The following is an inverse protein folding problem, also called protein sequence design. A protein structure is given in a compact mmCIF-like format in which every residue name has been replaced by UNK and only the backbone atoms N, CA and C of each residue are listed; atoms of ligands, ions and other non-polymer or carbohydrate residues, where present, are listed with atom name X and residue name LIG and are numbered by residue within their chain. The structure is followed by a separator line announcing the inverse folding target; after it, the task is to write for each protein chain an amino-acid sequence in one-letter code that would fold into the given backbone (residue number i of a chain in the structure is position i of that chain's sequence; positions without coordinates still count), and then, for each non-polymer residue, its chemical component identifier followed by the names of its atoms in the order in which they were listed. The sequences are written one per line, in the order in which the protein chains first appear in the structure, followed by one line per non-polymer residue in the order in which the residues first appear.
data_IF_606191426833
#
_entry.id   IF_606191426833
#
_cell.length_a   1.000
_cell.length_b   1.000
_cell.length_c   1.000
_cell.angle_alpha   90.00
_cell.angle_beta   90.00
_cell.angle_gamma   90.00
#
_symmetry.space_group_name_H-M   'P 1'
#
loop_
_entity.id
_entity.type
_entity.pdbx_description
1 polymer ?
#
# COMPACT_ATOMS: atom_id res chain seq x y z
N UNK A 1 8.37 4.29 -14.85
CA UNK A 1 8.14 4.37 -13.37
C UNK A 1 6.66 5.19 -13.09
N UNK A 2 5.61 4.62 -12.93
CA UNK A 2 4.83 5.07 -12.47
C UNK A 2 5.28 6.51 -11.48
N UNK A 3 4.53 7.63 -12.18
CA UNK A 3 4.72 8.93 -10.94
C UNK A 3 3.33 9.50 -9.97
N UNK A 4 3.58 9.46 -8.94
CA UNK A 4 2.30 9.55 -8.15
C UNK A 4 1.55 11.37 -8.16
N UNK A 5 2.39 11.96 -8.51
CA UNK A 5 2.33 13.14 -9.48
C UNK A 5 0.80 13.10 -10.57
N UNK A 6 1.29 12.06 -11.02
CA UNK A 6 0.36 12.09 -12.45
C UNK A 6 -1.03 11.23 -12.07
N UNK A 7 -0.69 10.21 -10.99
CA UNK A 7 -2.07 9.57 -10.51
C UNK A 7 -2.78 10.38 -9.64
N UNK A 8 -2.71 11.43 -9.01
CA UNK A 8 -2.81 12.21 -7.86
C UNK A 8 -2.91 13.58 -8.51
N UNK A 9 -3.42 14.59 -9.60
CA UNK A 9 -3.71 15.56 -9.68
C UNK A 9 -4.03 16.41 -8.74
N UNK A 10 -3.88 17.61 -8.48
CA UNK A 10 -4.15 18.74 -7.93
C UNK A 10 -6.09 18.68 -7.08
N UNK A 11 -6.65 18.31 -8.53
CA UNK A 11 -8.10 18.42 -8.33
C UNK A 11 -8.53 17.06 -7.31
N UNK A 12 -7.49 16.13 -7.48
CA UNK A 12 -8.01 15.26 -6.59
C UNK A 12 -7.44 15.35 -5.04
N UNK A 13 -7.12 16.19 -4.92
CA UNK A 13 -6.29 16.52 -3.35
C UNK A 13 -7.04 17.25 -2.63
N UNK A 14 -8.25 16.33 -1.48
CA UNK A 14 -8.66 17.90 -0.33
C UNK A 14 -8.11 17.54 1.15
N UNK A 15 -8.04 18.72 1.82
CA UNK A 15 -7.17 18.76 3.00
C UNK A 15 -8.29 19.29 3.89
N UNK A 16 -8.37 18.97 4.89
CA UNK A 16 -8.84 19.44 5.97
C UNK A 16 -10.14 19.11 5.85
N UNK A 17 -10.95 17.88 5.36
CA UNK A 17 -12.14 17.19 4.82
C UNK A 17 -12.62 16.64 6.82
N UNK A 18 -14.07 17.28 7.03
CA UNK A 18 -15.04 16.81 7.65
C UNK A 18 -15.52 15.51 7.42
N UNK A 19 -15.30 14.53 7.88
CA UNK A 19 -15.93 13.38 8.11
C UNK A 19 -16.31 12.79 9.36
N UNK A 20 -17.93 12.37 9.67
CA UNK A 20 -18.28 11.79 10.61
C UNK A 20 -17.97 10.71 11.13
N UNK A 21 -17.87 9.95 9.90
CA UNK A 21 -17.36 8.07 10.52
C UNK A 21 -16.74 7.88 9.19
N UNK A 22 -16.28 6.71 8.95
CA UNK A 22 -15.28 6.43 8.59
C UNK A 22 -16.13 5.86 6.83
N UNK A 23 -16.96 5.92 7.37
CA UNK A 23 -17.65 5.62 5.55
C UNK A 23 -17.98 6.94 5.07
N UNK A 24 -17.67 8.40 5.86
CA UNK A 24 -17.77 9.43 4.90
C UNK A 24 -16.29 9.69 4.68
N UNK A 25 -15.64 9.31 5.41
CA UNK A 25 -14.06 9.60 4.91
C UNK A 25 -13.47 8.53 3.92
N UNK A 26 -14.34 7.29 3.57
CA UNK A 26 -14.13 6.79 2.28
C UNK A 26 -14.56 7.38 0.81
N UNK A 27 -16.21 7.81 1.23
CA UNK A 27 -16.94 8.51 0.45
C UNK A 27 -15.84 9.31 -0.34
N UNK A 28 -15.62 10.36 0.63
CA UNK A 28 -14.73 11.85 0.63
C UNK A 28 -13.57 11.57 -0.90
N UNK A 29 -12.96 10.39 -0.59
CA UNK A 29 -11.95 9.85 -1.41
C UNK A 29 -12.16 9.38 -2.61
N UNK A 30 -13.69 8.49 -2.44
CA UNK A 30 -14.46 8.02 -3.85
C UNK A 30 -15.10 9.15 -4.81
N UNK A 31 -15.59 10.26 -4.23
CA UNK A 31 -15.83 11.62 -4.73
C UNK A 31 -15.09 12.01 -5.29
N UNK A 32 -13.51 12.36 -5.07
CA UNK A 32 -12.91 12.82 -5.92
C UNK A 32 -12.08 11.88 -7.27
N UNK A 33 -12.32 10.80 -6.98
CA UNK A 33 -12.06 9.77 -8.34
C UNK A 33 -12.94 10.03 -8.85
N UNK A 34 -14.43 10.16 -8.89
CA UNK A 34 -15.85 10.21 -9.37
C UNK A 34 -15.45 11.58 -10.13
N UNK A 35 -15.33 12.71 -9.80
CA UNK A 35 -15.20 13.71 -10.52
C UNK A 35 -14.17 13.97 -11.09
N UNK A 36 -12.90 13.29 -10.90
CA UNK A 36 -11.82 13.00 -12.25
C UNK A 36 -12.44 12.21 -13.15
N UNK A 37 -13.31 11.68 -13.23
CA UNK A 37 -13.94 10.78 -14.33
C UNK A 37 -13.25 9.36 -14.05
N UNK A 38 -12.22 9.04 -13.07
CA UNK A 38 -11.49 7.78 -12.72
C UNK A 38 -12.32 6.67 -12.60
N UNK A 39 -13.56 6.95 -11.99
CA UNK A 39 -14.31 5.91 -11.57
C UNK A 39 -15.54 6.39 -11.72
N UNK A 40 -16.85 5.46 -10.97
CA UNK A 40 -17.97 5.91 -10.75
C UNK A 40 -18.55 5.63 -8.85
N UNK A 41 -19.87 6.21 -8.95
CA UNK A 41 -19.88 5.81 -7.61
C UNK A 41 -20.06 4.13 -6.72
N UNK A 42 -20.25 3.64 -7.79
CA UNK A 42 -20.50 2.07 -7.63
C UNK A 42 -19.28 1.32 -7.17
N UNK A 43 -17.57 2.26 -7.64
CA UNK A 43 -16.04 1.86 -7.27
C UNK A 43 -16.46 2.29 -5.59
N UNK A 44 -16.68 3.30 -5.47
CA UNK A 44 -17.18 3.86 -4.18
C UNK A 44 -17.80 2.81 -2.92
N UNK A 45 -19.09 2.37 -3.28
CA UNK A 45 -19.67 1.28 -2.64
C UNK A 45 -19.05 0.09 -2.67
N UNK A 46 -18.06 -0.56 -3.85
CA UNK A 46 -17.97 -1.52 -3.65
C UNK A 46 -16.20 -1.35 -2.60
N UNK A 47 -15.71 -0.48 -2.33
CA UNK A 47 -14.33 0.07 -1.28
C UNK A 47 -14.96 -0.44 -0.01
N UNK A 48 -16.21 0.56 -0.02
CA UNK A 48 -16.69 0.66 1.74
C UNK A 48 -17.47 -1.06 2.63
N UNK A 49 -18.14 -1.59 0.98
CA UNK A 49 -18.76 -2.83 0.88
C UNK A 49 -17.45 -4.29 1.78
N UNK A 50 -16.25 -3.72 1.07
CA UNK A 50 -15.28 -4.58 1.05
C UNK A 50 -14.81 -4.66 2.58
N UNK A 51 -14.71 -3.21 3.56
CA UNK A 51 -14.85 -3.11 4.72
C UNK A 51 -15.71 -3.27 5.35
N UNK A 52 -17.04 -3.08 5.37
CA UNK A 52 -18.31 -4.05 5.63
C UNK A 52 -17.63 -5.34 6.12
N UNK A 53 -17.45 -6.15 4.89
CA UNK A 53 -17.34 -7.67 4.69
C UNK A 53 -16.26 -8.31 5.51
N UNK A 54 -15.12 -7.42 5.56
CA UNK A 54 -13.59 -7.81 5.83
C UNK A 54 -13.14 -7.08 6.80
N UNK A 55 -13.64 -6.21 7.36
CA UNK A 55 -13.55 -5.34 8.78
C UNK A 55 -12.05 -4.49 7.91
N UNK A 56 -11.46 -3.32 8.92
CA UNK A 56 -10.41 -2.41 8.49
C UNK A 56 -9.25 -2.85 7.74
N UNK A 57 -9.47 -3.95 6.90
CA UNK A 57 -8.15 -4.08 6.54
C UNK A 57 -7.19 -3.17 5.34
N UNK A 58 -8.20 -2.28 5.11
CA UNK A 58 -7.67 -0.65 4.52
C UNK A 58 -7.04 0.32 5.36
N UNK A 59 -6.76 -0.29 6.94
CA UNK A 59 -6.29 0.73 7.48
C UNK A 59 -4.74 -0.05 8.03
N UNK A 60 -3.33 0.81 7.04
CA UNK A 60 -2.28 -0.11 7.30
C UNK A 60 -0.75 0.17 7.72
N UNK A 61 -1.53 1.14 8.29
CA UNK A 61 -0.43 1.88 8.98
C UNK A 61 -1.16 3.08 10.20
N UNK A 62 -0.05 3.63 11.17
CA UNK A 62 -0.92 4.10 12.57
C UNK A 62 -1.55 5.57 11.44
N UNK A 63 -2.41 5.96 11.25
CA UNK A 63 -3.29 7.62 10.94
C UNK A 63 -3.31 7.41 9.73
N UNK A 64 -3.33 5.91 8.66
CA UNK A 64 -3.74 5.83 7.17
C UNK A 64 -3.95 4.56 7.03
N UNK A 65 -5.36 5.21 5.71
CA UNK A 65 -6.17 3.96 5.44
C UNK A 65 -5.97 4.41 3.83
N UNK A 66 -5.29 2.83 3.15
CA UNK A 66 -6.02 2.80 1.68
C UNK A 66 -6.93 1.87 0.92
N UNK A 67 -8.00 3.00 0.78
CA UNK A 67 -8.98 2.77 0.13
C UNK A 67 -9.05 1.89 -1.00
N UNK A 68 -9.58 0.97 -1.46
CA UNK A 68 -9.34 0.36 -2.63
C UNK A 68 -10.25 -1.01 -2.53
N UNK A 69 -10.68 -1.43 -4.04
CA UNK A 69 -11.29 -2.84 -4.57
C UNK A 69 -10.55 -3.05 -6.05
N UNK A 70 -11.34 -4.35 -5.94
CA UNK A 70 -10.56 -5.40 -7.28
C UNK A 70 -11.00 -4.29 -8.68
N UNK A 71 -10.21 -4.53 -9.43
CA UNK A 71 -10.72 -4.17 -10.53
C UNK A 71 -11.92 -4.48 -11.28
N UNK A 72 -13.03 -3.63 -11.30
CA UNK A 72 -14.44 -3.47 -11.94
C UNK A 72 -14.44 -2.70 -12.91
N UNK A 73 -15.61 -2.66 -13.54
CA UNK A 73 -16.16 -1.73 -14.54
C UNK A 73 -16.60 -0.86 -14.04
N UNK A 74 -16.43 -0.48 -12.87
CA UNK A 74 -16.64 1.40 -12.41
C UNK A 74 -15.30 2.14 -12.19
N UNK A 75 -14.33 1.21 -12.72
CA UNK A 75 -13.18 1.90 -12.50
C UNK A 75 -12.96 2.07 -14.48
N UNK A 76 -12.76 3.59 -14.66
CA UNK A 76 -12.49 4.36 -15.96
C UNK A 76 -11.08 4.47 -16.29
N UNK A 77 -10.52 4.66 -15.41
CA UNK A 77 -8.83 4.69 -15.61
C UNK A 77 -8.32 4.69 -14.43
N UNK A 78 -6.88 4.19 -14.31
CA UNK A 78 -6.07 4.15 -13.58
C UNK A 78 -5.63 6.04 -12.30
N UNK A 79 -6.25 5.81 -11.35
CA UNK A 79 -5.97 7.28 -10.70
C UNK A 79 -6.16 7.10 -9.04
N UNK A 80 -5.60 8.29 -8.66
CA UNK A 80 -5.86 8.49 -7.15
C UNK A 80 -6.42 9.12 -6.69
N UNK A 81 -6.70 9.46 -5.31
CA UNK A 81 -7.12 10.75 -4.22
C UNK A 81 -6.68 10.72 -2.91
N UNK A 82 -6.53 11.66 -2.67
CA UNK A 82 -5.39 11.97 -1.18
C UNK A 82 -6.38 12.73 -0.69
N UNK A 83 -6.96 12.29 0.47
CA UNK A 83 -7.87 12.95 1.92
C UNK A 83 -7.22 13.56 3.43
N UNK A 84 -6.75 14.27 3.49
CA UNK A 84 -6.65 14.55 5.10
C UNK A 84 -7.55 14.72 5.29
N UNK A 85 -8.24 14.78 7.03
CA UNK A 85 -9.19 14.58 7.46
C UNK A 85 -9.06 15.82 8.21
N UNK A 86 -10.06 16.64 8.51
CA UNK A 86 -10.11 17.53 9.91
C UNK A 86 -9.66 17.33 11.08
N UNK A 87 -10.46 16.33 11.08
CA UNK A 87 -9.96 15.59 12.70
C UNK A 87 -10.15 14.11 12.32
N UNK A 88 -9.05 12.97 12.84
CA UNK A 88 -9.27 11.85 12.79
C UNK A 88 -10.52 10.91 13.20
N UNK A 89 -10.55 10.02 12.58
CA UNK A 89 -11.66 9.38 12.68
C UNK A 89 -11.46 7.58 12.99
N UNK A 90 -12.43 7.34 13.77
CA UNK A 90 -11.82 5.85 14.14
C UNK A 90 -12.54 4.70 12.90
N UNK A 91 -11.54 3.76 12.36
CA UNK A 91 -12.19 2.83 11.12
C UNK A 91 -12.33 1.59 11.68
N UNK A 92 -12.08 1.42 13.64
CA UNK A 92 -12.03 0.24 14.20
C UNK A 92 -11.12 -0.73 13.71
N UNK A 93 -9.86 -0.56 13.49
CA UNK A 93 -8.70 -0.93 13.29
C UNK A 93 -7.66 -0.59 15.10
N UNK A 94 -7.75 -2.10 15.73
CA UNK A 94 -7.10 -1.77 17.22
C UNK A 94 -6.12 -1.03 17.43
N UNK A 95 -4.90 -0.85 16.57
CA UNK A 95 -4.29 -0.32 16.85
C UNK A 95 -3.01 0.90 16.04
N UNK A 96 -3.92 1.24 14.64
CA UNK A 96 -3.51 1.87 13.86
C UNK A 96 -4.80 3.21 13.42
N UNK A 97 -5.83 3.07 14.19
CA UNK A 97 -6.70 4.18 15.04
C UNK A 97 -6.25 4.99 15.61
N UNK A 98 -6.63 6.71 15.66
CA UNK A 98 -7.78 7.16 14.32
C UNK A 98 -7.04 7.26 13.27
N UNK A 99 -7.71 7.40 12.26
CA UNK A 99 -6.99 7.46 10.97
C UNK A 99 -7.45 8.92 10.52
N UNK A 100 -6.31 9.88 9.87
CA UNK A 100 -6.45 11.66 9.40
C UNK A 100 -6.06 11.15 8.18
N UNK A 101 -5.36 10.12 7.40
CA UNK A 101 -5.27 10.28 6.02
C UNK A 101 -5.67 9.13 5.42
N UNK A 102 -6.33 9.62 4.27
CA UNK A 102 -6.82 8.59 3.22
C UNK A 102 -6.53 8.69 2.04
N UNK A 103 -6.20 7.82 1.31
CA UNK A 103 -5.76 7.62 -0.09
C UNK A 103 -6.68 6.53 -0.74
N UNK A 104 -7.37 6.83 -1.79
CA UNK A 104 -8.04 5.70 -2.65
C UNK A 104 -7.56 5.77 -3.67
N UNK A 105 -7.15 4.54 -4.05
CA UNK A 105 -6.33 3.73 -5.50
C UNK A 105 -7.83 3.24 -6.31
N UNK A 106 -8.05 3.53 -7.62
CA UNK A 106 -9.07 3.20 -9.19
C UNK A 106 -7.78 2.47 -9.72
N UNK A 107 -7.83 1.36 -10.19
CA UNK A 107 -6.76 0.65 -10.66
C UNK A 107 -7.81 -0.23 -12.17
N UNK A 108 -7.22 0.34 -13.35
CA UNK A 108 -7.64 -0.71 -14.40
C UNK A 108 -7.45 -2.21 -14.36
N UNK A 109 -6.12 -2.15 -13.86
CA UNK A 109 -5.56 -4.18 -14.24
C UNK A 109 -4.78 -3.87 -12.95
N UNK A 110 -4.32 -4.99 -12.52
CA UNK A 110 -3.14 -5.81 -12.04
C UNK A 110 -2.39 -4.94 -12.08
N UNK A 111 -1.47 -4.87 -12.97
CA UNK A 111 -0.20 -4.08 -13.50
C UNK A 111 -0.34 -2.59 -12.79
N UNK A 112 -0.90 -2.16 -13.38
CA UNK A 112 -1.45 -0.56 -12.98
C UNK A 112 -1.56 -0.40 -11.24
N UNK A 113 -2.02 -1.46 -10.63
CA UNK A 113 -2.81 -1.48 -9.36
C UNK A 113 -0.96 -1.58 -8.95
N UNK A 114 -0.55 -2.63 -9.15
CA UNK A 114 0.65 -3.26 -8.81
C UNK A 114 1.90 -1.87 -8.60
N UNK A 115 1.93 -1.22 -9.61
CA UNK A 115 2.63 -0.57 -9.84
C UNK A 115 2.64 1.09 -8.80
N UNK A 116 1.17 1.60 -8.96
CA UNK A 116 0.56 2.70 -8.37
C UNK A 116 0.97 2.51 -6.77
N UNK A 117 0.89 1.38 -6.27
CA UNK A 117 0.72 0.96 -4.69
C UNK A 117 2.36 0.71 -4.47
N UNK A 118 3.22 0.27 -4.96
CA UNK A 118 4.41 0.22 -4.79
C UNK A 118 4.93 1.43 -5.16
N UNK A 119 4.38 2.53 -5.70
CA UNK A 119 4.99 4.21 -5.59
C UNK A 119 4.54 5.03 -4.67
N UNK A 120 3.25 4.68 -3.66
CA UNK A 120 3.06 5.20 -2.57
C UNK A 120 3.65 4.33 -2.00
N UNK A 121 4.19 3.12 -1.39
CA UNK A 121 4.59 2.23 -0.29
C UNK A 121 5.77 3.29 0.07
N UNK A 122 6.48 3.52 -1.07
CA UNK A 122 7.87 3.95 -0.92
C UNK A 122 7.71 5.52 -1.08
N UNK A 123 6.90 6.25 -0.95
CA UNK A 123 6.58 7.56 -0.10
C UNK A 123 6.02 7.66 1.46
N UNK A 124 5.73 6.41 1.53
CA UNK A 124 5.54 6.50 3.19
C UNK A 124 5.90 5.97 3.70
N UNK A 125 7.39 4.96 3.65
CA UNK A 125 8.43 4.33 4.03
C UNK A 125 9.09 5.34 4.18
N UNK A 126 9.37 6.57 3.87
CA UNK A 126 9.89 7.93 4.26
C UNK A 126 9.29 8.97 5.56
N UNK A 127 9.95 8.69 6.55
CA UNK A 127 9.35 9.37 7.22
C UNK A 127 9.68 11.18 7.63
N UNK A 128 10.65 11.32 6.95
CA UNK A 128 10.75 12.85 6.09
C UNK A 128 9.76 13.44 5.40
N UNK A 129 9.31 12.71 4.13
CA UNK A 129 8.38 12.88 3.09
C UNK A 129 6.64 12.62 3.64
N UNK A 130 6.71 11.69 4.75
CA UNK A 130 5.35 11.66 5.45
C UNK A 130 4.97 13.15 6.12
N UNK A 131 6.25 13.25 7.14
CA UNK A 131 6.00 14.81 7.77
C UNK A 131 5.34 15.66 7.16
N UNK A 132 6.54 15.91 6.24
CA UNK A 132 5.79 16.59 4.89
C UNK A 132 4.87 17.21 4.21
N UNK A 133 3.91 16.14 3.95
CA UNK A 133 3.02 15.86 3.50
C UNK A 133 1.88 15.80 4.21
N UNK A 134 1.86 15.76 5.51
CA UNK A 134 1.07 16.05 6.59
C UNK A 134 1.16 17.58 6.98
N UNK A 135 2.37 18.07 6.59
CA UNK A 135 2.24 19.74 7.39
C UNK A 135 1.54 20.78 5.74
N UNK A 136 1.28 20.19 5.00
CA UNK A 136 1.01 20.85 3.47
C UNK A 136 -0.05 21.47 3.69
N UNK A 137 -0.24 22.89 2.97
CA UNK A 137 -0.97 23.75 3.75
C UNK A 137 -2.27 23.99 2.32
N UNK A 138 -1.61 23.53 0.85
CA UNK A 138 -2.81 22.98 -0.18
C UNK A 138 -2.56 22.20 -0.83
N UNK A 139 -3.40 21.90 -2.02
CA UNK A 139 -3.52 20.85 -2.90
C UNK A 139 -2.21 20.95 -3.43
N UNK A 140 -2.06 22.35 -4.22
CA UNK A 140 -1.05 22.40 -4.58
C UNK A 140 0.38 21.93 -4.16
N UNK A 141 0.72 22.79 -2.49
CA UNK A 141 2.14 22.52 -1.75
C UNK A 141 2.05 20.68 -1.79
N UNK A 142 1.12 20.09 -1.33
CA UNK A 142 1.49 18.77 -1.52
C UNK A 142 1.35 17.80 -3.05
N UNK A 143 1.25 18.40 -3.99
CA UNK A 143 1.18 18.38 -5.40
C UNK A 143 2.56 18.06 -5.58
N UNK A 144 3.47 19.79 -5.15
CA UNK A 144 4.66 20.06 -5.48
C UNK A 144 5.46 19.02 -4.98
N UNK A 145 5.34 18.07 -3.51
CA UNK A 145 6.33 17.11 -2.91
C UNK A 145 5.86 15.95 -3.79
N UNK A 146 4.83 15.48 -4.00
CA UNK A 146 4.61 14.68 -5.06
C UNK A 146 5.39 14.67 -6.05
N UNK A 147 5.46 15.78 -7.04
CA UNK A 147 6.52 15.89 -8.09
C UNK A 147 7.93 16.13 -8.10
N UNK A 148 8.39 16.10 -6.40
CA UNK A 148 9.47 16.36 -5.72
C UNK A 148 9.96 14.27 -5.62
N UNK A 149 8.92 14.12 -5.15
CA UNK A 149 9.74 12.72 -4.96
C UNK A 149 9.42 11.85 -6.22
N UNK A 150 8.89 12.28 -7.07
CA UNK A 150 8.96 11.33 -8.74
C UNK A 150 10.14 12.00 -9.28
N UNK A 151 10.78 12.58 -8.54
CA UNK A 151 12.22 12.92 -9.44
C UNK A 151 11.78 14.09 -10.75
N UNK A 152 10.82 14.94 -10.58
CA UNK A 152 10.55 15.88 -11.54
C UNK A 152 11.16 17.50 -11.01
N UNK A 153 12.21 17.53 -11.19
CA UNK A 153 12.63 18.87 -11.08
C UNK A 153 12.31 19.62 -12.12
N UNK A 154 12.29 20.87 -12.34
CA UNK A 154 12.07 22.04 -13.14
C UNK A 154 13.79 22.03 -14.24
N UNK A 155 13.56 22.36 -15.14
CA UNK A 155 14.87 21.89 -15.99
C UNK A 155 15.85 23.07 -15.64
N UNK A 156 16.93 22.37 -15.38
CA UNK A 156 18.16 23.55 -15.00
C UNK A 156 19.87 22.34 -15.27
N UNK A 157 20.34 22.89 -16.37
CA UNK A 157 21.81 22.31 -17.43
C UNK A 157 23.04 21.89 -16.45
N UNK A 158 23.19 20.84 -16.38
CA UNK A 158 24.61 20.55 -16.28
C UNK A 158 25.22 19.37 -15.96
N UNK A 159 26.32 18.91 -17.12
CA UNK A 159 26.68 17.21 -16.86
C UNK A 159 27.35 16.57 -15.67
N UNK A 160 27.17 15.60 -15.77
CA UNK A 160 27.82 14.18 -15.48
C UNK A 160 29.29 13.83 -14.55
N UNK A 161 29.80 13.20 -13.90
CA UNK A 161 29.71 11.95 -14.16
C UNK A 161 29.04 10.28 -13.15
N UNK A 162 29.54 8.78 -13.62
CA UNK A 162 29.63 7.78 -13.92
C UNK A 162 29.73 7.01 -12.66
N UNK A 163 29.20 5.55 -12.96
CA UNK A 163 29.68 4.62 -12.46
C UNK A 163 29.52 3.53 -13.08
N UNK A 164 29.52 2.37 -13.24
CA UNK A 164 29.15 1.06 -13.75
C UNK A 164 29.79 -0.66 -13.30
N UNK A 165 28.79 -1.29 -13.35
CA UNK A 165 29.04 -2.90 -13.20
C UNK A 165 29.81 -3.60 -12.33
N UNK A 166 29.77 -4.74 -12.23
CA UNK A 166 29.03 -5.70 -13.21
C UNK A 166 28.31 -7.02 -12.45
N UNK A 167 27.31 -7.75 -13.49
CA UNK A 167 27.38 -9.05 -13.82
C UNK A 167 27.84 -10.58 -13.27
N UNK A 168 26.75 -11.32 -13.36
CA UNK A 168 26.07 -12.82 -13.50
C UNK A 168 27.02 -13.59 -12.07
N UNK A 169 25.90 -14.63 -12.05
CA UNK A 169 26.28 -15.80 -11.48
C UNK A 169 25.31 -16.63 -10.84
N UNK A 170 25.02 -17.93 -11.78
CA UNK A 170 24.14 -19.12 -11.31
C UNK A 170 24.11 -20.02 -10.61
N UNK A 171 23.29 -20.51 -9.33
CA UNK A 171 23.20 -22.32 -9.30
C UNK A 171 21.84 -21.81 -7.86
N UNK A 172 21.24 -22.85 -7.94
CA UNK A 172 20.03 -22.91 -7.48
C UNK A 172 20.26 -23.22 -5.72
N UNK A 173 19.84 -22.36 -5.12
CA UNK A 173 19.57 -22.75 -3.39
C UNK A 173 17.94 -22.68 -3.15
N UNK A 174 17.24 -23.72 -2.29
CA UNK A 174 15.82 -23.43 -2.20
C UNK A 174 15.74 -22.26 -2.09
N UNK A 175 14.78 -21.45 -2.37
CA UNK A 175 14.21 -20.14 -2.15
C UNK A 175 13.22 -20.41 -0.92
N UNK A 176 13.25 -20.33 -0.05
CA UNK A 176 11.83 -20.10 0.75
C UNK A 176 11.09 -18.77 0.45
N UNK A 177 9.53 -19.28 0.32
CA UNK A 177 8.97 -18.18 -0.15
C UNK A 177 7.85 -17.70 0.79
N UNK A 178 8.05 -16.38 1.24
CA UNK A 178 6.64 -16.29 1.79
C UNK A 178 5.67 -15.48 1.35
N UNK A 179 4.53 -15.82 1.76
CA UNK A 179 3.44 -14.94 0.89
C UNK A 179 2.86 -13.91 2.15
N UNK A 180 2.14 -12.64 1.34
CA UNK A 180 2.08 -11.99 1.89
C UNK A 180 0.51 -11.65 1.41
N UNK A 181 -0.79 -11.84 2.21
CA UNK A 181 -1.86 -11.53 1.74
C UNK A 181 -2.87 -10.59 2.22
N UNK A 182 -3.77 -10.07 0.83
CA UNK A 182 -4.71 -9.28 1.53
C UNK A 182 -6.17 -9.73 1.25
N UNK A 183 -7.01 -9.59 1.82
CA UNK A 183 -8.78 -9.81 1.77
C UNK A 183 -9.18 -10.26 0.40
N UNK A 184 -9.22 -9.01 -0.15
CA UNK A 184 -9.69 -9.16 -2.22
C UNK A 184 -9.21 -8.35 -2.81
N UNK A 185 -7.67 -9.24 -2.74
CA UNK A 185 -6.68 -9.11 -4.38
C UNK A 185 -5.35 -9.22 -3.74
N UNK A 186 -4.77 -8.16 -4.53
CA UNK A 186 -3.45 -8.30 -3.93
C UNK A 186 -3.03 -6.90 -3.16
N UNK A 187 -3.61 -5.98 -3.03
CA UNK A 187 -3.48 -4.43 -2.95
C UNK A 187 -2.71 -4.39 -1.37
N UNK A 188 -3.75 -4.10 -0.34
CA UNK A 188 -2.78 -4.19 0.85
C UNK A 188 -1.65 -4.94 1.34
N UNK A 189 -1.34 -6.38 0.83
CA UNK A 189 -0.18 -7.15 0.73
C UNK A 189 0.67 -6.29 0.08
N UNK A 190 0.60 -5.46 -0.86
CA UNK A 190 1.74 -5.14 -1.50
C UNK A 190 2.88 -4.16 -0.48
N UNK A 191 2.15 -3.36 -0.15
CA UNK A 191 2.71 -2.61 1.30
C UNK A 191 3.83 -3.59 1.74
N UNK A 192 3.36 -4.29 2.58
CA UNK A 192 3.86 -5.27 3.26
C UNK A 192 4.85 -6.53 2.89
N UNK A 193 4.36 -6.38 1.46
CA UNK A 193 5.61 -7.18 0.88
C UNK A 193 6.37 -6.01 0.44
N UNK A 194 6.79 -4.90 0.35
CA UNK A 194 7.60 -3.95 -0.20
C UNK A 194 8.53 -4.03 1.22
N UNK A 195 7.79 -3.77 2.12
CA UNK A 195 8.54 -3.60 3.61
C UNK A 195 9.49 -4.67 4.11
N UNK A 196 8.67 -6.21 3.49
CA UNK A 196 9.61 -7.11 3.89
C UNK A 196 10.75 -7.67 3.03
N UNK A 197 10.73 -7.17 1.63
CA UNK A 197 11.66 -6.74 0.90
C UNK A 197 13.00 -5.83 0.91
N UNK A 198 12.34 -4.83 1.89
CA UNK A 198 13.83 -3.77 2.01
C UNK A 198 13.86 -4.40 3.21
N UNK A 199 13.53 -5.09 4.42
CA UNK A 199 14.15 -5.94 5.12
C UNK A 199 15.36 -7.20 5.15
N UNK A 200 14.55 -7.78 4.10
CA UNK A 200 15.45 -8.78 3.61
C UNK A 200 16.60 -8.31 2.68
N UNK A 201 16.85 -7.08 1.86
CA UNK A 201 17.55 -6.52 1.59
C UNK A 201 18.62 -5.95 2.88
N UNK A 202 18.60 -5.20 3.23
CA UNK A 202 18.88 -4.93 4.66
C UNK A 202 19.66 -6.26 5.17
N UNK A 203 19.18 -7.55 5.42
CA UNK A 203 19.89 -8.60 5.85
C UNK A 203 20.90 -9.47 4.62
N UNK A 204 20.94 -8.41 3.64
CA UNK A 204 21.23 -9.52 2.66
C UNK A 204 20.92 -10.77 2.20
N UNK A 205 19.14 -10.87 1.79
CA UNK A 205 18.45 -12.29 1.68
C UNK A 205 17.72 -12.53 0.29
N UNK A 206 17.91 -11.46 -0.24
CA UNK A 206 16.72 -11.08 -1.87
C UNK A 206 17.21 -12.54 -2.87
N UNK A 207 18.47 -13.18 -2.11
CA UNK A 207 18.44 -14.61 -3.10
C UNK A 207 17.74 -15.64 -2.20
N UNK A 208 17.51 -15.75 -1.09
CA UNK A 208 17.32 -16.56 -0.52
C UNK A 208 15.49 -16.53 -0.01
N UNK A 209 15.38 -15.76 0.17
CA UNK A 209 13.83 -15.38 0.40
C UNK A 209 13.30 -14.43 -0.72
N UNK A 210 12.31 -15.48 -1.38
CA UNK A 210 11.02 -14.46 -2.32
C UNK A 210 9.84 -14.32 -1.39
N UNK A 211 9.33 -12.88 -2.03
CA UNK A 211 8.52 -12.44 -1.66
C UNK A 211 6.78 -12.29 -2.34
N UNK A 212 5.88 -12.97 -2.07
CA UNK A 212 4.76 -13.39 -3.39
C UNK A 212 3.39 -12.63 -2.57
N UNK A 213 3.21 -11.38 -3.14
CA UNK A 213 1.24 -10.88 -2.77
C UNK A 213 0.44 -11.55 -3.23
N UNK A 214 -0.42 -12.05 -2.43
CA UNK A 214 -1.89 -12.46 -3.29
C UNK A 214 -3.27 -12.54 -2.29
N UNK A 215 -3.99 -13.25 -3.01
CA UNK A 215 -5.27 -12.78 -2.21
C UNK A 215 -6.01 -14.09 -1.15
N UNK A 216 -6.76 -13.95 -0.47
CA UNK A 216 -7.25 -14.72 0.97
C UNK A 216 -7.57 -16.64 -0.15
N UNK A 217 -8.00 -16.37 -1.36
CA UNK A 217 -8.78 -17.66 -2.09
C UNK A 217 -7.17 -18.37 -2.49
N UNK A 218 -6.56 -17.29 -3.13
CA UNK A 218 -5.28 -17.84 -3.85
C UNK A 218 -4.30 -18.56 -2.78
N UNK A 219 -3.91 -17.98 -1.86
CA UNK A 219 -3.29 -18.26 -0.68
C UNK A 219 -3.27 -19.52 0.12
N UNK A 220 -5.12 -19.62 -0.23
CA UNK A 220 -4.83 -20.95 0.41
C UNK A 220 -4.53 -22.17 -0.49
N UNK A 221 -4.26 -21.87 -1.43
CA UNK A 221 -4.05 -23.19 -2.30
C UNK A 221 -2.37 -23.11 -2.67
N UNK A 222 -2.07 -21.73 -2.40
CA UNK A 222 -0.43 -21.91 -2.71
C UNK A 222 0.25 -22.09 -0.92
N UNK A 223 -0.42 -22.05 -0.14
CA UNK A 223 -0.22 -22.29 1.27
C UNK A 223 1.01 -23.31 1.63
N UNK A 224 1.37 -24.52 1.06
CA UNK A 224 2.15 -25.84 0.87
C UNK A 224 3.45 -24.90 0.28
N UNK A 225 3.39 -24.27 -0.91
CA UNK A 225 4.98 -23.61 -1.44
C UNK A 225 5.21 -22.37 -0.32
N UNK A 226 4.88 -22.10 0.31
CA UNK A 226 5.21 -21.08 1.11
C UNK A 226 6.09 -21.52 2.76
N UNK A 227 7.15 -20.75 3.57
CA UNK A 227 7.29 -21.26 5.05
C UNK A 227 6.31 -20.60 5.45
N UNK A 228 6.22 -19.45 5.81
CA UNK A 228 4.75 -18.73 6.16
C UNK A 228 4.14 -17.61 5.83
N UNK A 229 2.84 -17.00 6.17
CA UNK A 229 2.14 -15.99 5.68
C UNK A 229 2.25 -14.92 6.36
N UNK A 230 2.24 -14.01 5.93
CA UNK A 230 2.41 -12.69 6.72
C UNK A 230 0.78 -11.65 6.57
N UNK A 231 0.22 -11.32 7.46
CA UNK A 231 -1.02 -10.80 6.68
C UNK A 231 -1.41 -9.46 8.09
N UNK A 232 -2.51 -9.18 7.84
CA UNK A 232 -3.54 -8.35 8.88
C UNK A 232 -3.87 -9.55 9.75
N UNK A 233 -4.41 -8.70 11.13
CA UNK A 233 -5.26 -9.89 12.17
C UNK A 233 -6.69 -10.39 11.49
N UNK A 234 -7.45 -8.94 10.52
CA UNK A 234 -8.64 -9.42 10.11
C UNK A 234 -8.28 -10.40 9.29
N UNK A 235 -7.34 -10.42 8.39
CA UNK A 235 -7.00 -11.08 7.19
C UNK A 235 -6.26 -12.77 7.68
N UNK A 236 -6.01 -12.84 8.71
CA UNK A 236 -5.27 -13.78 9.70
C UNK A 236 -6.39 -14.93 9.53
N UNK A 237 -7.43 -14.04 10.68
CA UNK A 237 -8.98 -14.87 11.02
C UNK A 237 -9.62 -15.50 9.91
N UNK A 238 -9.58 -14.91 9.04
CA UNK A 238 -10.28 -15.20 7.46
C UNK A 238 -9.60 -16.28 6.66
N UNK A 239 -8.11 -16.23 6.41
CA UNK A 239 -7.56 -17.43 6.32
C UNK A 239 -7.74 -18.98 7.11
N UNK A 240 -7.71 -18.77 8.54
CA UNK A 240 -8.19 -19.57 9.00
C UNK A 240 -6.52 -20.76 9.25
N UNK A 241 -6.97 -21.63 9.42
CA UNK A 241 -5.66 -22.91 9.71
C UNK A 241 -5.54 -23.35 8.20
N UNK A 242 -4.52 -22.96 7.97
CA UNK A 242 -3.63 -23.52 5.88
C UNK A 242 -2.66 -24.47 6.14
N UNK A 243 -2.09 -24.56 7.53
CA UNK A 243 -0.82 -26.09 7.30
C UNK A 243 0.14 -25.19 7.50
N UNK A 244 0.48 -23.49 7.88
CA UNK A 244 1.35 -23.20 7.53
C UNK A 244 1.69 -22.20 8.72
N UNK A 245 2.48 -21.64 9.33
CA UNK A 245 2.86 -20.48 10.18
C UNK A 245 1.48 -19.33 9.28
N UNK A 246 0.81 -18.64 10.04
CA UNK A 246 -0.01 -17.57 9.71
C UNK A 246 0.50 -16.22 10.71
N UNK A 247 1.61 -15.30 10.17
CA UNK A 247 1.90 -14.41 11.19
C UNK A 247 1.37 -12.62 10.95
N UNK A 248 1.20 -12.42 12.04
CA UNK A 248 0.10 -10.89 11.95
C UNK A 248 1.41 -9.95 11.48
N UNK A 249 1.12 -9.12 11.09
CA UNK A 249 1.45 -7.51 10.99
C UNK A 249 0.34 -6.48 11.96
N UNK A 250 1.02 -5.16 12.38
CA UNK A 250 -0.30 -4.17 12.26
C UNK A 250 0.13 -3.17 11.70
N UNK A 251 1.44 -2.67 11.32
CA UNK A 251 2.21 -1.71 10.55
C UNK A 251 2.77 -2.00 9.64
N UNK A 252 2.15 -2.09 8.59
CA UNK A 252 2.63 -2.68 7.29
C UNK A 252 4.06 -1.50 6.42
N UNK A 253 4.38 -0.67 6.93
CA UNK A 253 5.18 0.41 7.08
C UNK A 253 6.53 0.31 7.73
N UNK A 254 6.18 -0.37 8.94
CA UNK A 254 7.47 -0.04 10.03
C UNK A 254 8.06 -1.19 9.66
N UNK A 255 9.45 -0.52 9.18
CA UNK A 255 10.23 -2.08 9.12
C UNK A 255 11.35 -2.68 10.32
N UNK A 256 11.20 -2.25 11.31
CA UNK A 256 11.17 -2.67 12.65
C UNK A 256 10.58 -3.84 12.92
N UNK A 257 8.91 -3.58 12.83
CA UNK A 257 7.73 -4.58 13.41
C UNK A 257 8.19 -5.99 12.33
N UNK A 258 8.61 -5.47 10.99
CA UNK A 258 8.40 -6.54 10.05
C UNK A 258 10.15 -7.17 10.30
N UNK A 259 10.61 -6.61 10.62
CA UNK A 259 12.38 -7.25 11.36
C UNK A 259 11.97 -8.31 12.16
N UNK A 260 10.84 -8.06 13.62
CA UNK A 260 11.06 -8.54 14.41
C UNK A 260 10.48 -10.34 13.63
N UNK A 261 9.15 -9.69 13.14
CA UNK A 261 8.26 -10.97 12.53
C UNK A 261 8.88 -11.93 11.55
N UNK A 262 10.23 -11.37 10.66
CA UNK A 262 11.02 -12.52 10.04
C UNK A 262 12.03 -12.88 10.56
N UNK A 263 12.60 -12.14 12.28
CA UNK A 263 13.29 -12.99 13.18
C UNK A 263 12.70 -14.07 14.01
N UNK A 264 11.71 -14.06 14.22
CA UNK A 264 10.44 -14.85 14.84
C UNK A 264 10.18 -15.73 13.64
N UNK A 265 10.05 -15.83 12.79
CA UNK A 265 9.74 -16.57 11.36
C UNK A 265 11.13 -17.35 11.20
N UNK A 266 12.37 -16.92 11.43
CA UNK A 266 13.20 -17.58 10.80
C UNK A 266 14.17 -18.19 12.12
N UNK A 267 13.57 -17.74 13.44
CA UNK A 267 14.39 -18.33 14.63
C UNK A 267 16.24 -17.86 15.05
N UNK A 268 16.06 -16.39 14.36
CA UNK A 268 17.61 -15.44 14.02
C UNK A 268 17.63 -14.66 14.74
#
# INVERSE_FOLDING_TARGET
MVALSELIPPEAIRLDVAAPDWRAAVRAAGDLLVAEGTSTDAYTDEMIQNVVDNGPYIVIAPGFAFAHARPSPAVRRTGMSWVRLAEPVEFGHDANDPVDLVVALAAQDSAAHTDAMAALARLLADPEQHDLLQSAATPEALHALLRAHDGVEEPATGPEPASAAPAAGRTGTEQHKILTVCGNGVGTSLFLKNTLEQVLGRWGWDRQVSVEATDTISAKGKASEAVAILTSREIARTLGDVGIPVKVVQDFTSTDEVDHVLRDTYDV
#
